data_IF_914360445457
#
_entry.id   IF_914360445457
#
_cell.length_a   1.000
_cell.length_b   1.000
_cell.length_c   1.000
_cell.angle_alpha   90.00
_cell.angle_beta   90.00
_cell.angle_gamma   90.00
#
_symmetry.space_group_name_H-M   'P 1'
#
loop_
_entity.id
_entity.type
_entity.pdbx_description
1 polymer ?
#
# COMPACT_ATOMS: atom_id res chain seq x y z
N UNK A 1 19.73 -5.75 -4.77
CA UNK A 1 18.86 -5.24 -3.95
C UNK A 1 18.11 -4.71 -4.74
N UNK A 2 16.26 -4.72 -5.66
CA UNK A 2 16.28 -4.01 -6.60
C UNK A 2 15.44 -2.95 -6.05
N UNK A 3 15.43 -2.45 -4.53
CA UNK A 3 14.35 -1.63 -3.51
C UNK A 3 14.71 0.14 -3.84
N UNK A 4 15.56 0.45 -4.99
CA UNK A 4 16.23 1.20 -5.05
C UNK A 4 15.54 2.06 -5.60
N UNK A 5 14.65 1.49 -6.86
CA UNK A 5 13.60 1.36 -7.60
C UNK A 5 12.66 1.94 -7.68
N UNK A 6 12.30 1.75 -6.35
CA UNK A 6 10.72 2.20 -5.60
C UNK A 6 11.45 4.25 -5.44
N UNK A 7 12.62 4.39 -5.22
CA UNK A 7 12.74 5.98 -4.79
C UNK A 7 12.57 6.87 -6.27
N UNK A 8 12.56 6.10 -7.82
CA UNK A 8 12.55 6.95 -8.64
C UNK A 8 11.58 6.29 -9.86
N UNK A 9 10.05 6.00 -8.94
CA UNK A 9 8.54 6.32 -8.67
C UNK A 9 8.09 7.71 -9.06
N UNK A 10 7.32 7.78 -10.22
CA UNK A 10 6.34 9.40 -10.43
C UNK A 10 5.46 8.83 -10.23
N UNK A 11 4.94 10.13 -9.81
CA UNK A 11 3.61 10.04 -9.32
C UNK A 11 3.04 10.82 -10.65
N UNK A 12 1.45 9.62 -10.77
CA UNK A 12 0.99 10.37 -11.75
C UNK A 12 -0.77 10.07 -11.18
N UNK A 13 -1.72 10.75 -11.16
CA UNK A 13 -2.70 10.67 -10.35
C UNK A 13 -3.64 10.00 -11.35
N UNK A 14 -3.45 9.62 -12.83
CA UNK A 14 -4.39 9.16 -13.44
C UNK A 14 -3.52 7.57 -13.88
N UNK A 15 -2.24 7.45 -14.00
CA UNK A 15 -1.63 6.02 -13.78
C UNK A 15 -0.52 5.63 -13.16
N UNK A 16 -0.45 6.39 -11.90
CA UNK A 16 0.20 6.07 -11.05
C UNK A 16 0.96 6.37 -9.90
N UNK A 17 -0.26 5.93 -8.95
CA UNK A 17 -0.37 6.77 -7.69
C UNK A 17 -0.01 6.06 -6.80
N UNK A 18 -0.54 5.82 -4.99
CA UNK A 18 -0.18 5.56 -4.37
C UNK A 18 -0.24 3.88 -3.97
N UNK A 19 -1.45 3.34 -4.91
CA UNK A 19 -1.64 1.99 -4.88
C UNK A 19 -0.95 1.54 -6.02
N UNK A 20 -0.65 1.85 -6.80
CA UNK A 20 0.17 0.99 -7.75
C UNK A 20 1.71 1.35 -7.20
N UNK A 21 1.85 2.24 -6.46
CA UNK A 21 3.11 1.97 -5.58
C UNK A 21 3.40 0.97 -4.16
N UNK A 22 2.16 0.39 -3.78
CA UNK A 22 2.41 -0.13 -2.51
C UNK A 22 2.36 -1.93 -3.53
N UNK A 23 1.34 -1.91 -4.88
CA UNK A 23 1.49 -3.36 -5.28
C UNK A 23 3.18 -3.42 -5.94
N UNK A 24 3.51 -2.19 -6.75
CA UNK A 24 4.95 -2.20 -7.38
C UNK A 24 5.66 -2.40 -5.57
N UNK A 25 5.83 -2.22 -4.86
CA UNK A 25 6.58 -2.08 -3.39
C UNK A 25 6.62 -3.74 -2.99
N UNK A 26 5.42 -3.98 -2.45
CA UNK A 26 5.22 -5.69 -2.39
C UNK A 26 6.38 -6.63 -3.47
N UNK A 27 5.91 -6.92 -4.99
CA UNK A 27 6.46 -7.13 -5.83
C UNK A 27 7.91 -7.08 -5.86
N UNK A 28 8.42 -5.93 -5.81
CA UNK A 28 9.84 -5.62 -4.92
C UNK A 28 10.69 -6.19 -3.83
N UNK A 29 10.16 -5.91 -3.10
CA UNK A 29 10.45 -6.55 -1.47
C UNK A 29 10.42 -8.13 -1.12
N UNK A 30 9.09 -8.38 -1.93
CA UNK A 30 8.56 -9.65 -0.94
C UNK A 30 8.20 -10.63 -2.15
N UNK A 31 8.30 -9.98 -3.66
CA UNK A 31 7.96 -10.84 -4.61
C UNK A 31 6.51 -11.56 -5.03
N UNK A 32 5.66 -10.73 -3.99
CA UNK A 32 4.15 -10.62 -4.07
C UNK A 32 3.45 -9.88 -5.11
N UNK A 33 2.30 -10.54 -5.42
CA UNK A 33 1.26 -9.57 -6.25
C UNK A 33 0.37 -9.12 -4.77
N UNK A 34 -0.29 -7.74 -4.99
CA UNK A 34 -0.78 -7.38 -4.34
C UNK A 34 -1.85 -6.87 -4.70
N UNK A 35 -1.85 -6.65 -6.40
CA UNK A 35 -3.23 -6.43 -7.15
C UNK A 35 -4.90 -6.80 -6.83
N UNK A 36 -4.72 -8.15 -6.18
CA UNK A 36 -5.71 -8.92 -5.74
C UNK A 36 -6.38 -8.13 -4.24
N UNK A 37 -5.35 -7.21 -3.46
CA UNK A 37 -5.77 -6.54 -2.38
C UNK A 37 -6.42 -5.09 -2.51
N UNK A 38 -6.32 -4.73 -3.80
CA UNK A 38 -6.57 -3.84 -4.36
C UNK A 38 -7.89 -3.48 -5.84
N UNK A 39 -8.51 -4.67 -5.77
CA UNK A 39 -9.52 -4.85 -6.32
C UNK A 39 -10.58 -3.75 -6.54
N UNK A 40 -10.43 -3.18 -7.97
CA UNK A 40 -11.48 -1.62 -8.09
C UNK A 40 -10.50 -0.34 -7.73
N UNK A 41 -9.22 -0.34 -7.22
CA UNK A 41 -8.93 0.85 -6.85
C UNK A 41 -7.63 1.30 -7.53
N UNK A 42 -7.42 0.31 -9.15
CA UNK A 42 -6.42 0.49 -9.68
C UNK A 42 -6.44 1.23 -11.00
N UNK A 43 -8.27 2.07 -10.88
CA UNK A 43 -8.36 3.01 -11.51
C UNK A 43 -7.73 4.54 -11.20
N UNK A 44 -8.83 5.83 -12.07
CA UNK A 44 -7.67 7.07 -11.67
C UNK A 44 -8.40 7.29 -10.39
N UNK A 45 -7.31 8.19 -9.40
CA UNK A 45 -7.11 8.07 -7.98
C UNK A 45 -8.69 8.48 -7.28
N UNK A 46 -9.47 10.00 -7.96
CA UNK A 46 -10.95 9.73 -7.01
C UNK A 46 -11.68 8.86 -7.57
N UNK A 47 -11.37 7.64 -8.01
CA UNK A 47 -12.65 6.52 -7.74
C UNK A 47 -11.60 5.61 -6.66
N UNK A 48 -10.90 5.46 -6.61
CA UNK A 48 -9.98 4.72 -5.60
C UNK A 48 -10.07 5.08 -3.96
N UNK A 49 -9.78 6.80 -3.92
CA UNK A 49 -10.35 7.02 -2.71
C UNK A 49 -11.14 6.88 -2.11
N UNK A 50 -12.33 6.93 -2.46
CA UNK A 50 -13.77 6.36 -1.70
C UNK A 50 -13.57 4.78 -2.00
N UNK A 51 -12.95 4.25 -2.50
CA UNK A 51 -13.61 2.63 -2.60
C UNK A 51 -11.90 2.49 -1.59
N UNK A 52 -11.18 3.16 -1.28
CA UNK A 52 -10.01 2.41 -0.53
C UNK A 52 -10.79 2.05 1.17
N UNK A 53 -11.31 2.80 1.64
CA UNK A 53 -12.08 2.47 2.68
C UNK A 53 -12.15 0.66 2.85
N UNK A 54 -13.55 0.57 1.79
CA UNK A 54 -14.31 -0.37 1.45
C UNK A 54 -13.59 -1.79 0.90
N UNK A 55 -12.44 -1.64 -0.12
CA UNK A 55 -11.87 -2.77 -0.59
C UNK A 55 -10.73 -3.18 0.71
N UNK A 56 -10.24 -2.43 1.11
CA UNK A 56 -8.93 -2.60 2.23
C UNK A 56 -9.26 -3.76 3.44
N UNK A 57 -10.40 -3.31 3.74
CA UNK A 57 -11.58 -3.99 4.92
C UNK A 57 -11.82 -5.32 4.45
N UNK A 58 -11.44 -5.93 3.50
CA UNK A 58 -11.10 -7.45 3.13
C UNK A 58 -10.07 -7.99 3.57
N UNK A 59 -9.02 -7.50 3.81
CA UNK A 59 -7.83 -8.12 4.53
C UNK A 59 -7.90 -7.66 5.71
N UNK A 60 -7.43 -8.42 6.41
CA UNK A 60 -7.26 -9.01 8.16
C UNK A 60 -7.00 -7.92 8.55
N UNK A 61 -7.16 -6.79 9.12
CA UNK A 61 -6.73 -5.59 10.40
C UNK A 61 -5.81 -6.20 11.29
N UNK A 62 -4.96 -5.65 11.49
CA UNK A 62 -3.57 -5.95 12.64
C UNK A 62 -3.73 -4.78 13.59
N UNK A 63 -3.46 -4.96 14.97
CA UNK A 63 -2.81 -3.79 15.80
C UNK A 63 -1.53 -3.20 15.98
N UNK A 64 -0.22 -4.08 15.40
CA UNK A 64 0.83 -3.73 15.51
C UNK A 64 0.99 -4.17 13.62
N UNK A 65 2.30 -3.00 13.20
CA UNK A 65 2.42 -3.15 11.88
C UNK A 65 3.55 -4.54 11.55
N UNK A 66 3.43 -5.12 10.74
CA UNK A 66 4.39 -6.25 10.66
C UNK A 66 4.92 -5.94 8.96
N UNK A 67 6.18 -6.66 8.65
CA UNK A 67 6.78 -6.16 7.33
C UNK A 67 5.70 -6.92 6.37
N UNK A 68 5.81 -6.22 5.03
CA UNK A 68 4.56 -6.27 4.34
C UNK A 68 3.01 -5.86 4.09
N UNK A 69 2.98 -5.71 6.16
CA UNK A 69 1.44 -5.07 5.69
C UNK A 69 0.93 -3.88 5.21
N UNK A 70 -0.05 -3.51 4.49
CA UNK A 70 -0.57 -2.87 4.02
C UNK A 70 -1.15 -1.92 5.26
N UNK A 71 -0.60 -0.33 4.76
CA UNK A 71 -0.65 0.66 6.25
C UNK A 71 -1.79 1.77 5.13
N UNK A 72 -3.18 1.83 5.66
CA UNK A 72 -4.20 2.94 5.73
C UNK A 72 -3.92 4.12 6.12
N UNK A 73 -3.69 5.15 5.69
CA UNK A 73 -3.33 6.10 6.55
C UNK A 73 -4.68 7.38 6.16
N UNK A 74 -5.06 8.02 6.95
CA UNK A 74 -6.51 9.12 6.77
C UNK A 74 -5.98 10.22 7.59
N UNK A 75 -5.84 11.35 6.19
CA UNK A 75 -5.76 12.83 6.62
C UNK A 75 -6.80 13.25 7.36
N UNK A 76 -6.59 14.70 7.79
CA UNK A 76 -7.57 15.61 8.48
C UNK A 76 -8.74 15.84 7.69
N UNK A 77 -8.78 15.80 6.70
CA UNK A 77 -9.38 16.38 5.69
C UNK A 77 -10.39 14.73 4.86
N UNK A 78 -10.14 13.87 5.59
CA UNK A 78 -11.08 12.78 5.11
C UNK A 78 -10.63 11.76 4.24
N UNK A 79 -9.14 12.26 3.33
CA UNK A 79 -8.91 12.02 2.22
C UNK A 79 -8.10 10.38 2.62
N UNK A 80 -8.53 9.41 1.78
CA UNK A 80 -7.47 8.07 2.46
C UNK A 80 -6.26 8.09 1.84
N UNK A 81 -4.92 7.19 2.13
CA UNK A 81 -3.97 7.21 1.58
C UNK A 81 -3.29 5.39 1.43
N UNK A 82 -2.43 5.60 1.14
CA UNK A 82 -1.89 3.67 1.23
C UNK A 82 -0.14 3.57 1.28
N UNK A 83 0.21 2.96 2.08
CA UNK A 83 1.85 2.92 2.22
C UNK A 83 2.21 1.14 2.20
N UNK A 84 3.21 0.69 2.36
CA UNK A 84 3.97 -0.56 2.48
C UNK A 84 4.58 -0.36 3.78
N UNK A 85 4.38 -1.21 4.70
CA UNK A 85 5.44 -1.32 5.79
C UNK A 85 6.85 -2.33 5.74
N UNK A 86 8.03 -1.31 5.58
CA UNK A 86 8.72 -2.68 6.10
C UNK A 86 10.02 -2.03 6.44
N UNK A 87 10.84 -2.50 7.44
CA UNK A 87 11.82 -2.25 8.62
C UNK A 87 11.77 -1.09 9.22
N UNK A 88 10.47 -1.29 9.24
CA UNK A 88 10.44 -0.03 10.97
C UNK A 88 9.65 1.47 9.92
N UNK A 89 9.51 1.29 8.47
CA UNK A 89 9.22 2.49 8.34
C UNK A 89 7.89 2.42 6.82
N UNK A 90 7.22 3.40 6.99
CA UNK A 90 6.28 2.80 5.91
C UNK A 90 6.74 3.51 4.31
N UNK A 91 6.59 2.85 3.14
CA UNK A 91 6.64 3.59 1.97
C UNK A 91 5.69 3.88 1.41
N UNK A 92 5.49 4.46 0.64
CA UNK A 92 4.45 5.38 0.21
C UNK A 92 4.53 6.77 -0.62
N UNK A 93 3.78 6.35 -1.52
CA UNK A 93 4.17 7.72 -3.35
C UNK A 93 3.15 8.84 -2.91
N UNK A 94 3.99 9.82 -2.84
CA UNK A 94 3.07 11.52 -2.95
C UNK A 94 2.84 12.31 -4.26
N UNK A 95 3.06 13.50 -4.11
CA UNK A 95 3.06 14.03 -5.55
C UNK A 95 4.13 14.39 -5.56
N UNK A 96 5.06 14.94 -4.51
CA UNK A 96 6.18 15.04 -4.29
C UNK A 96 7.48 13.36 -4.70
N UNK A 97 7.09 12.80 -5.02
CA UNK A 97 7.60 11.31 -5.00
C UNK A 97 7.98 10.73 -3.70
N UNK A 98 8.33 9.41 -3.97
CA UNK A 98 8.15 8.37 -2.74
C UNK A 98 8.93 8.88 -1.75
N UNK A 99 8.18 8.23 -0.36
CA UNK A 99 8.66 8.79 0.53
C UNK A 99 8.66 7.34 1.77
N UNK A 100 9.64 7.23 2.53
CA UNK A 100 9.76 6.52 3.53
C UNK A 100 9.69 7.10 4.89
N UNK A 101 8.80 7.00 5.61
CA UNK A 101 8.84 7.79 6.89
C UNK A 101 8.47 6.73 7.61
N UNK A 102 9.07 6.95 8.74
CA UNK A 102 8.67 6.26 10.28
C UNK A 102 7.51 6.58 11.06
N UNK A 103 7.19 5.42 11.93
CA UNK A 103 5.49 5.28 12.35
C UNK A 103 5.25 6.82 12.96
N UNK A 104 6.00 7.46 13.95
CA UNK A 104 5.84 8.74 14.94
C UNK A 104 5.59 9.34 13.59
N UNK A 105 6.54 9.71 12.26
CA UNK A 105 6.10 10.48 11.64
C UNK A 105 5.40 10.53 10.89
N UNK A 106 4.21 9.59 10.71
CA UNK A 106 3.18 8.93 10.02
C UNK A 106 2.03 9.74 10.99
N UNK A 107 2.15 9.43 12.28
CA UNK A 107 1.21 9.64 13.11
C UNK A 107 1.27 10.99 13.48
N UNK A 108 2.59 12.30 13.06
CA UNK A 108 2.24 13.51 13.04
C UNK A 108 1.41 14.21 11.76
N UNK A 109 1.26 13.66 10.72
CA UNK A 109 0.98 13.79 9.41
C UNK A 109 -0.56 13.07 9.50
N UNK A 110 -1.00 11.90 9.74
CA UNK A 110 -2.10 11.19 9.88
C UNK A 110 -3.02 11.42 10.65
N UNK A 111 -4.38 11.91 10.34
CA UNK A 111 -5.54 11.30 11.46
C UNK A 111 -5.21 10.37 12.19
N UNK A 112 -5.30 9.14 11.35
CA UNK A 112 -5.81 8.15 11.55
C UNK A 112 -4.88 6.79 10.80
N UNK A 113 -4.01 5.94 11.43
CA UNK A 113 -3.62 5.12 10.76
C UNK A 113 -3.62 3.41 11.17
N UNK A 114 -4.00 2.60 10.21
CA UNK A 114 -4.67 1.03 10.32
C UNK A 114 -3.65 0.25 9.65
N UNK A 115 -3.41 -0.92 10.11
CA UNK A 115 -2.57 -1.85 9.59
C UNK A 115 -3.43 -3.34 8.64
N UNK A 116 -2.89 -3.83 8.05
CA UNK A 116 -3.90 -4.90 7.36
C UNK A 116 -2.50 -5.84 6.59
N UNK A 117 -2.99 -7.14 7.24
CA UNK A 117 -1.83 -7.99 5.80
C UNK A 117 -2.79 -8.44 4.98
N UNK A 118 -2.34 -8.80 3.93
CA UNK A 118 -2.58 -8.30 2.76
C UNK A 118 -3.41 -10.22 2.62
N UNK A 119 -4.49 -10.07 2.19
CA UNK A 119 -5.09 -11.23 1.95
C UNK A 119 -4.80 -11.82 0.06
N UNK A 120 -3.61 -12.89 0.27
CA UNK A 120 -3.12 -13.17 -1.03
C UNK A 120 -4.01 -14.49 -1.18
N UNK A 121 -4.26 -14.94 -2.44
CA UNK A 121 -4.87 -16.16 -2.51
C UNK A 121 -3.22 -17.00 -2.24
N UNK A 122 -3.64 -18.35 -2.05
CA UNK A 122 -2.11 -19.21 -1.97
C UNK A 122 -1.94 -19.10 -3.20
N UNK A 123 -0.66 -19.36 -3.59
CA UNK A 123 0.07 -20.33 -4.51
C UNK A 123 -0.83 -21.28 -4.95
N UNK A 124 -1.56 -21.59 -5.99
CA UNK A 124 -2.52 -23.10 -6.44
C UNK A 124 -1.00 -23.65 -6.37
N UNK A 125 -1.30 -24.99 -5.44
CA UNK A 125 -0.31 -25.91 -5.81
C UNK A 125 -0.61 -26.44 -7.42
N UNK A 126 0.59 -26.35 -7.73
CA UNK A 126 0.48 -27.03 -9.35
C UNK A 126 0.29 -28.11 -8.70
N UNK A 127 -0.96 -28.80 -8.65
CA UNK A 127 -0.73 -30.47 -8.49
C UNK A 127 -0.18 -30.61 -10.55
N UNK A 128 1.22 -31.15 -10.67
CA UNK A 128 1.45 -31.56 -11.37
C UNK A 128 1.24 -33.59 -11.27
N UNK A 129 0.51 -34.18 -11.94
CA UNK A 129 0.04 -35.46 -12.26
C UNK A 129 0.19 -35.66 -13.69
#
# INVERSE_FOLDING_TARGET
MKIRQLFYCVYDPENFHCVHFVILAAKVIFDLDYTPCFLGLTGPLQESIKTSRNTVHRNKQIQKPKDGCIVLMTYFDQSSHVGLFFQGRIFHLIERGPQRITVEQANSIFKRIRYYEPNLPLPELTQQE
#
